data_IF_116851171933
#
_entry.id   IF_116851171933
#
_cell.length_a   1.000
_cell.length_b   1.000
_cell.length_c   1.000
_cell.angle_alpha   90.00
_cell.angle_beta   90.00
_cell.angle_gamma   90.00
#
_symmetry.space_group_name_H-M   'P 1'
#
loop_
_entity.id
_entity.type
_entity.pdbx_description
1 polymer ?
#
# COMPACT_ATOMS: atom_id res chain seq x y z
N UNK A 1 -5.99 4.24 -0.75
CA UNK A 1 -6.29 4.77 0.74
C UNK A 1 -5.34 4.80 1.49
N UNK A 2 -5.28 6.42 1.67
CA UNK A 2 -3.69 6.38 2.64
C UNK A 2 -4.08 6.72 4.32
N UNK A 3 -3.43 5.99 4.81
CA UNK A 3 -3.08 5.92 6.60
C UNK A 3 -1.54 5.99 6.62
N UNK A 4 -1.80 6.26 7.98
CA UNK A 4 -0.46 6.14 9.24
C UNK A 4 -0.28 4.61 9.59
N UNK A 5 0.25 4.04 9.09
CA UNK A 5 0.64 2.64 8.92
C UNK A 5 2.20 2.32 9.95
N UNK A 6 3.42 3.16 9.50
CA UNK A 6 4.08 2.75 10.54
C UNK A 6 4.38 4.05 11.51
N UNK A 7 5.34 3.16 13.07
CA UNK A 7 5.53 3.82 13.86
C UNK A 7 6.77 4.87 13.61
N UNK A 8 7.47 6.09 14.11
CA UNK A 8 9.04 6.35 14.07
C UNK A 8 9.79 5.70 14.23
N UNK A 9 9.55 4.62 15.32
CA UNK A 9 10.57 3.37 15.43
C UNK A 9 10.37 1.94 13.92
N UNK A 10 9.31 1.85 13.69
CA UNK A 10 9.54 1.03 12.85
C UNK A 10 10.53 1.62 11.49
N UNK A 11 9.79 2.92 11.32
CA UNK A 11 10.29 3.41 10.24
C UNK A 11 12.13 3.75 10.48
N UNK A 12 12.47 4.20 11.22
CA UNK A 12 13.92 4.16 11.52
C UNK A 12 14.14 2.31 11.05
N UNK A 13 13.44 1.14 12.25
CA UNK A 13 13.76 0.05 12.08
C UNK A 13 13.99 -0.34 10.59
N UNK A 14 13.03 -0.30 9.29
CA UNK A 14 13.07 -0.46 8.26
C UNK A 14 14.34 0.50 7.19
N UNK A 15 14.80 1.27 7.87
CA UNK A 15 16.19 2.30 7.06
C UNK A 15 17.06 1.65 7.69
N UNK A 16 17.36 1.04 9.06
CA UNK A 16 18.54 0.64 9.59
C UNK A 16 18.65 -1.03 9.16
N UNK A 17 17.89 -1.36 8.71
CA UNK A 17 17.57 -2.98 7.85
C UNK A 17 17.62 -3.09 6.10
N UNK A 18 17.64 -1.35 6.10
CA UNK A 18 17.48 -1.46 4.58
C UNK A 18 18.76 -1.93 4.08
N UNK A 19 18.92 -2.74 2.57
CA UNK A 19 19.92 -3.63 2.25
C UNK A 19 20.65 -2.66 0.97
N UNK A 20 22.06 -3.27 0.28
CA UNK A 20 22.44 -2.18 -0.59
C UNK A 20 21.68 -2.32 -1.80
N UNK A 21 21.57 -0.91 -2.64
CA UNK A 21 20.38 -0.80 -3.78
C UNK A 21 20.96 -1.01 -4.94
N UNK A 22 20.87 -1.16 -5.62
CA UNK A 22 21.04 -1.76 -7.05
C UNK A 22 20.20 -0.96 -8.18
N UNK A 23 20.62 -1.21 -9.41
CA UNK A 23 19.76 -0.11 -10.31
C UNK A 23 18.36 -0.99 -10.68
N UNK A 24 17.75 0.40 -10.49
CA UNK A 24 16.31 -0.31 -10.52
C UNK A 24 15.53 -0.51 -11.83
N UNK A 25 16.56 -0.63 -13.23
CA UNK A 25 16.08 -1.11 -14.26
C UNK A 25 16.01 -2.63 -14.51
N UNK A 26 17.32 -3.37 -13.67
CA UNK A 26 17.27 -4.62 -13.84
C UNK A 26 16.14 -5.17 -13.35
N UNK A 27 14.90 -5.04 -12.98
CA UNK A 27 13.63 -5.30 -12.62
C UNK A 27 12.60 -5.33 -13.58
N UNK A 28 13.08 -4.32 -14.69
CA UNK A 28 12.53 -3.66 -15.90
C UNK A 28 12.36 -3.92 -16.98
N UNK A 29 11.61 -4.85 -17.89
CA UNK A 29 12.03 -5.29 -19.39
C UNK A 29 11.66 -4.04 -19.72
N UNK A 30 11.30 -2.85 -20.08
CA UNK A 30 11.13 -1.51 -20.67
C UNK A 30 12.20 -0.84 -20.07
N UNK A 31 13.01 -0.71 -21.16
CA UNK A 31 14.35 0.50 -20.77
C UNK A 31 14.09 1.58 -20.74
N UNK A 32 14.31 2.72 -19.65
CA UNK A 32 13.97 4.29 -19.98
C UNK A 32 12.76 4.15 -19.01
N UNK A 33 11.77 3.46 -18.51
CA UNK A 33 10.74 3.79 -18.06
C UNK A 33 10.87 4.15 -16.87
N UNK A 34 11.91 3.75 -16.03
CA UNK A 34 12.44 4.32 -14.52
C UNK A 34 13.45 4.77 -14.77
N UNK A 35 13.78 5.71 -13.68
CA UNK A 35 15.50 6.03 -13.19
C UNK A 35 15.08 6.16 -11.70
N UNK A 36 15.53 5.09 -11.22
CA UNK A 36 15.51 4.84 -9.19
C UNK A 36 17.14 3.85 -8.92
N UNK A 37 17.06 3.65 -7.66
CA UNK A 37 17.28 2.57 -7.26
C UNK A 37 16.95 1.36 -6.45
N UNK A 38 17.05 0.23 -6.47
CA UNK A 38 15.97 -0.64 -5.85
C UNK A 38 16.79 -1.81 -4.82
N UNK A 39 15.94 -2.40 -4.20
CA UNK A 39 16.34 -3.63 -3.59
C UNK A 39 15.42 -4.99 -3.59
N UNK A 40 15.42 -5.74 -3.95
CA UNK A 40 14.61 -7.14 -3.64
C UNK A 40 14.86 -7.77 -2.56
N UNK A 41 15.89 -7.29 -1.69
CA UNK A 41 16.51 -8.08 -0.16
C UNK A 41 15.69 -7.81 0.81
N UNK A 42 14.28 -7.85 0.72
CA UNK A 42 14.00 -6.89 1.98
C UNK A 42 14.09 -8.66 3.30
N UNK A 43 14.59 -8.03 3.98
CA UNK A 43 15.11 -8.84 5.32
C UNK A 43 13.29 -9.48 5.85
N UNK A 44 13.51 -10.58 6.32
CA UNK A 44 12.01 -11.32 6.74
C UNK A 44 11.60 -10.35 8.06
N UNK A 45 12.43 -9.94 8.46
CA UNK A 45 12.28 -8.78 9.89
C UNK A 45 11.03 -7.88 9.29
N UNK A 46 11.48 -7.38 8.81
CA UNK A 46 10.78 -6.08 8.05
C UNK A 46 9.46 -6.76 7.16
N UNK A 47 9.92 -7.76 6.65
CA UNK A 47 8.49 -8.14 5.95
C UNK A 47 7.44 -8.64 6.84
N UNK A 48 8.08 -9.03 7.88
CA UNK A 48 6.96 -9.51 8.93
C UNK A 48 6.25 -7.99 9.71
N UNK A 49 7.43 -7.70 9.96
CA UNK A 49 7.15 -6.19 11.17
C UNK A 49 5.64 -5.29 9.82
N UNK A 50 6.00 -5.29 8.64
CA UNK A 50 5.30 -4.00 7.99
C UNK A 50 4.21 -4.98 7.46
N UNK A 51 4.28 -6.31 7.31
CA UNK A 51 2.72 -7.33 7.03
C UNK A 51 1.78 -7.20 8.34
N UNK A 52 2.87 -7.61 9.55
CA UNK A 52 1.49 -7.63 10.96
C UNK A 52 1.30 -5.98 10.86
N UNK A 53 1.66 -5.07 10.66
CA UNK A 53 1.32 -3.32 10.80
C UNK A 53 0.32 -3.63 9.77
N UNK A 54 -0.07 -3.82 8.34
CA UNK A 54 -1.04 -4.03 7.45
C UNK A 54 -2.19 -4.75 7.68
N UNK A 55 -1.98 -6.06 8.56
CA UNK A 55 -2.84 -6.95 8.80
C UNK A 55 -3.97 -6.83 9.38
N UNK A 56 -2.81 -6.28 10.69
CA UNK A 56 -3.72 -5.66 12.23
C UNK A 56 -4.07 -4.67 12.58
N UNK A 57 -3.92 -3.93 11.34
CA UNK A 57 -4.70 -2.18 11.39
C UNK A 57 -6.19 -2.32 11.28
N UNK A 58 -6.97 -1.84 12.38
CA UNK A 58 -8.14 -2.17 11.95
C UNK A 58 -9.35 -1.63 10.71
N UNK A 59 -8.40 -0.80 10.49
CA UNK A 59 -9.41 0.42 9.24
C UNK A 59 -8.92 -1.54 8.06
N UNK A 60 -7.75 -1.51 7.86
CA UNK A 60 -7.17 -2.26 6.83
C UNK A 60 -8.44 -3.64 6.68
N UNK A 61 -8.13 -4.59 7.87
CA UNK A 61 -8.95 -5.72 8.50
C UNK A 61 -10.24 -5.43 7.83
N UNK A 62 -10.69 -4.21 8.42
CA UNK A 62 -12.41 -3.90 8.16
C UNK A 62 -12.49 -4.04 6.98
N UNK A 63 -11.97 -3.44 6.28
CA UNK A 63 -12.53 -2.64 4.76
C UNK A 63 -11.71 -4.09 4.22
N UNK A 64 -11.17 -4.18 3.85
CA UNK A 64 -9.73 -5.49 2.65
C UNK A 64 -10.34 -6.74 3.22
N UNK A 65 -10.04 -7.15 4.41
CA UNK A 65 -9.85 -8.72 4.53
C UNK A 65 -9.01 -9.07 4.36
N UNK A 66 -7.53 -8.75 4.32
CA UNK A 66 -6.02 -9.58 4.19
C UNK A 66 -6.04 -10.72 3.96
N UNK A 67 -6.00 -11.46 2.83
CA UNK A 67 -5.09 -12.40 3.19
C UNK A 67 -3.91 -13.47 2.98
N UNK A 68 -3.39 -12.43 2.04
CA UNK A 68 -2.00 -12.35 2.06
C UNK A 68 -1.24 -10.64 1.99
N UNK A 69 0.09 -10.55 2.46
CA UNK A 69 0.65 -9.09 2.23
C UNK A 69 1.51 -9.43 1.88
N UNK A 70 2.48 -9.29 1.01
CA UNK A 70 3.76 -9.42 0.10
C UNK A 70 4.61 -8.30 0.15
N UNK A 71 5.77 -8.28 1.20
CA UNK A 71 6.31 -6.82 0.89
C UNK A 71 7.88 -7.28 -0.11
N UNK A 72 8.17 -6.70 -1.11
CA UNK A 72 8.97 -7.30 -1.50
C UNK A 72 10.02 -6.03 -2.14
N UNK A 73 9.87 -4.71 -2.40
CA UNK A 73 11.19 -3.99 -2.83
C UNK A 73 11.11 -2.82 -1.99
N UNK A 74 12.58 -2.31 -1.39
CA UNK A 74 12.87 -1.05 -1.22
C UNK A 74 13.15 -0.22 -2.18
N UNK A 75 12.13 1.58 -2.51
CA UNK A 75 13.18 1.61 -3.64
C UNK A 75 13.44 3.08 -3.20
N UNK A 76 14.80 3.74 -3.63
CA UNK A 76 15.16 4.91 -3.55
C UNK A 76 15.29 6.03 -4.60
N UNK A 77 14.32 7.12 -4.71
CA UNK A 77 14.43 8.05 -5.92
C UNK A 77 15.24 9.23 -5.62
N UNK A 78 16.51 9.63 -6.38
CA UNK A 78 16.93 10.62 -5.57
C UNK A 78 16.75 11.82 -6.73
N UNK A 79 16.94 13.00 -6.68
CA UNK A 79 16.94 14.31 -7.75
C UNK A 79 16.79 13.72 -8.89
N UNK A 80 16.13 13.97 -9.88
CA UNK A 80 16.36 13.68 -11.69
C UNK A 80 15.20 11.94 -11.80
N UNK A 81 15.04 11.47 -10.56
CA UNK A 81 14.74 9.86 -10.68
C UNK A 81 13.19 9.81 -10.64
N UNK A 82 12.59 8.95 -11.13
CA UNK A 82 11.38 8.66 -11.27
C UNK A 82 10.65 7.44 -11.78
N UNK A 83 9.43 7.57 -11.59
CA UNK A 83 8.83 5.87 -12.92
C UNK A 83 7.22 6.64 -13.51
N UNK A 84 7.69 5.99 -14.73
CA UNK A 84 6.58 6.59 -15.28
C UNK A 84 5.13 5.93 -15.39
N UNK A 85 4.48 5.94 -15.69
CA UNK A 85 3.16 5.67 -15.73
C UNK A 85 2.90 3.94 -16.05
N UNK A 86 2.80 3.18 -15.54
CA UNK A 86 2.47 1.55 -15.63
C UNK A 86 1.34 0.89 -15.24
N UNK A 87 1.56 -0.38 -15.03
CA UNK A 87 0.35 -1.52 -14.29
C UNK A 87 1.09 -2.19 -13.53
N UNK A 88 1.36 -2.52 -12.47
CA UNK A 88 1.62 -3.75 -11.60
C UNK A 88 1.45 -5.23 -12.61
N UNK A 89 2.23 -6.16 -12.60
CA UNK A 89 1.93 -7.47 -12.92
C UNK A 89 1.11 -8.01 -11.45
N UNK A 90 0.33 -8.09 -12.04
CA UNK A 90 -1.18 -8.71 -10.67
C UNK A 90 -0.96 -10.70 -10.60
N UNK A 91 -0.18 -11.36 -10.82
CA UNK A 91 0.27 -12.49 -10.66
C UNK A 91 1.27 -12.68 -9.92
N UNK A 92 0.97 -13.26 -8.82
CA UNK A 92 1.45 -13.91 -7.75
C UNK A 92 2.93 -14.93 -8.53
N UNK A 93 3.92 -15.17 -7.99
CA UNK A 93 5.12 -16.14 -8.57
C UNK A 93 4.08 -17.21 -8.89
N UNK A 94 4.54 -18.12 -9.94
CA UNK A 94 3.43 -19.27 -10.14
C UNK A 94 3.77 -20.41 -9.85
N UNK A 95 4.74 -20.41 -8.63
CA UNK A 95 4.78 -21.35 -7.69
C UNK A 95 4.01 -21.50 -6.23
N UNK A 96 2.80 -20.47 -6.12
CA UNK A 96 1.53 -20.53 -5.41
C UNK A 96 0.53 -20.10 -5.80
N UNK A 97 0.01 -21.21 -6.20
CA UNK A 97 -1.62 -21.48 -6.02
C UNK A 97 -2.04 -20.53 -6.88
N UNK A 98 -1.64 -20.28 -8.08
CA UNK A 98 -2.42 -19.03 -8.92
C UNK A 98 -3.15 -17.76 -8.07
N UNK A 99 -2.25 -17.35 -6.80
CA UNK A 99 -3.15 -16.56 -5.82
C UNK A 99 -2.74 -15.16 -6.90
N UNK A 100 -3.67 -14.28 -7.29
CA UNK A 100 -3.74 -13.02 -7.78
C UNK A 100 -3.49 -12.14 -6.51
N UNK A 101 -2.93 -11.00 -6.83
CA UNK A 101 -3.14 -9.48 -5.65
C UNK A 101 -4.19 -8.82 -6.07
N UNK A 102 -4.23 -7.84 -5.41
CA UNK A 102 -5.97 -7.15 -5.56
C UNK A 102 -5.22 -5.75 -5.61
N UNK A 103 -4.92 -5.71 -4.59
CA UNK A 103 -4.40 -4.26 -4.15
C UNK A 103 -2.90 -3.91 -4.16
N UNK A 104 -2.24 -3.15 -4.96
CA UNK A 104 -0.84 -2.82 -4.43
C UNK A 104 -0.45 -1.80 -3.23
N UNK A 105 0.36 -1.79 -2.52
CA UNK A 105 0.53 -0.51 -1.66
C UNK A 105 2.21 0.12 -2.00
N UNK A 106 2.63 1.29 -1.48
CA UNK A 106 3.41 1.65 -0.86
C UNK A 106 3.58 2.57 0.68
N UNK A 107 4.87 2.21 1.00
CA UNK A 107 5.27 2.57 2.27
C UNK A 107 6.27 3.76 2.22
N UNK A 108 5.93 5.31 2.60
CA UNK A 108 6.92 6.07 2.78
C UNK A 108 7.48 6.02 3.73
N UNK A 109 9.16 6.26 3.89
CA UNK A 109 10.26 6.30 4.55
C UNK A 109 10.67 7.59 5.00
N UNK A 110 10.58 8.63 3.92
CA UNK A 110 10.98 9.72 4.09
C UNK A 110 10.27 10.91 3.84
N UNK A 111 10.44 11.85 4.61
CA UNK A 111 9.62 13.50 4.24
C UNK A 111 9.99 14.47 4.15
N UNK A 112 11.63 13.70 3.60
CA UNK A 112 12.64 15.02 3.13
C UNK A 112 12.84 15.30 2.27
N UNK A 113 11.85 15.28 1.62
CA UNK A 113 11.98 14.87 -0.28
C UNK A 113 11.16 16.42 -1.24
N UNK A 114 11.22 16.54 -2.07
CA UNK A 114 10.55 17.02 -3.35
C UNK A 114 10.52 17.04 -4.61
N UNK A 115 9.32 17.19 -4.95
CA UNK A 115 8.30 16.27 -6.40
C UNK A 115 8.28 15.03 -5.38
N UNK A 116 8.50 13.70 -6.40
CA UNK A 116 8.32 12.48 -6.04
C UNK A 116 7.03 12.03 -5.61
N UNK A 117 5.62 12.74 -5.90
CA UNK A 117 4.07 12.57 -5.61
C UNK A 117 3.84 10.97 -6.20
N UNK A 118 3.78 10.24 -5.53
CA UNK A 118 3.25 8.60 -6.34
C UNK A 118 1.57 9.39 -6.84
N UNK A 119 1.37 9.28 -7.87
CA UNK A 119 0.54 9.45 -8.98
C UNK A 119 -0.72 7.92 -9.34
N UNK A 120 -2.07 8.34 -9.06
CA UNK A 120 -2.74 6.80 -9.21
C UNK A 120 -3.71 7.79 -10.10
N UNK A 121 -4.11 6.98 -11.22
CA UNK A 121 -4.36 7.34 -12.67
C UNK A 121 -6.18 6.65 -12.29
N UNK A 122 -7.37 7.18 -12.46
CA UNK A 122 -8.45 6.48 -12.32
C UNK A 122 -9.30 7.12 -13.34
N UNK A 123 -10.62 6.82 -13.34
CA UNK A 123 -11.45 6.88 -14.42
C UNK A 123 -12.13 8.95 -14.13
N UNK A 124 -11.68 9.58 -13.34
CA UNK A 124 -11.55 11.23 -13.09
C UNK A 124 -10.49 11.69 -13.64
N UNK A 125 -9.06 11.06 -13.56
CA UNK A 125 -8.19 11.41 -13.93
C UNK A 125 -6.90 11.10 -12.85
N UNK A 126 -5.43 11.78 -12.76
CA UNK A 126 -4.79 11.72 -12.17
C UNK A 126 -4.94 12.00 -11.05
N UNK A 127 -4.56 11.60 -9.59
CA UNK A 127 -4.29 12.06 -8.33
C UNK A 127 -3.32 11.54 -7.79
N UNK A 128 -2.46 12.77 -7.62
CA UNK A 128 -1.13 12.96 -6.69
C UNK A 128 -1.14 12.84 -4.84
N UNK A 129 -0.01 11.89 -4.91
CA UNK A 129 -0.25 11.60 -3.45
C UNK A 129 1.41 12.25 -2.92
N UNK A 130 1.37 12.76 -1.97
CA UNK A 130 2.28 13.77 -1.33
C UNK A 130 2.75 12.55 -0.31
N UNK A 131 3.08 11.41 -0.06
CA UNK A 131 3.45 10.53 1.17
C UNK A 131 4.48 11.45 2.13
N UNK A 132 4.07 11.13 3.39
CA UNK A 132 5.42 11.37 4.72
C UNK A 132 5.53 10.14 5.22
N UNK A 133 7.06 9.84 5.89
CA UNK A 133 7.18 9.12 6.65
C UNK A 133 6.55 7.89 7.19
N UNK A 134 6.16 7.04 7.31
CA UNK A 134 5.52 5.95 7.82
C UNK A 134 3.74 5.90 7.01
N UNK A 135 3.88 7.01 6.16
CA UNK A 135 2.53 6.86 5.53
C UNK A 135 2.09 5.30 4.64
N UNK A 136 1.13 4.58 4.17
CA UNK A 136 0.72 4.08 3.00
C UNK A 136 -0.15 4.14 2.22
N UNK A 137 0.25 4.08 0.95
CA UNK A 137 -0.98 4.05 -0.03
C UNK A 137 -1.36 2.60 -0.40
N UNK A 138 -2.42 2.54 -0.26
CA UNK A 138 -3.18 0.80 -0.63
C UNK A 138 -4.26 1.43 -1.75
N UNK A 139 -3.34 0.77 -3.10
CA UNK A 139 -4.47 1.08 -4.16
C UNK A 139 -4.81 -0.02 -5.29
N UNK A 140 -6.21 0.30 -5.83
CA UNK A 140 -6.19 -1.41 -6.65
C UNK A 140 -5.27 -1.22 -7.65
N UNK A 141 -4.62 -3.02 -7.88
CA UNK A 141 -3.70 -2.51 -8.69
C UNK A 141 -3.62 -2.93 -10.51
N UNK A 142 -4.91 -2.66 -10.69
CA UNK A 142 -5.63 -2.25 -12.16
C UNK A 142 -5.12 -0.89 -12.23
N UNK A 143 -5.02 -0.12 -11.37
CA UNK A 143 -5.32 1.34 -12.02
C UNK A 143 -3.75 1.73 -12.36
N UNK A 144 -3.64 2.37 -13.25
CA UNK A 144 -2.04 2.70 -13.87
C UNK A 144 -1.65 3.89 -12.82
N UNK A 145 -0.71 3.69 -12.66
CA UNK A 145 0.42 4.84 -11.73
C UNK A 145 1.40 5.12 -11.81
N UNK A 146 1.96 5.78 -11.19
CA UNK A 146 4.06 6.45 -11.64
C UNK A 146 4.24 7.50 -10.26
N UNK A 147 5.24 7.40 -10.39
CA UNK A 147 6.45 8.38 -9.07
C UNK A 147 6.60 9.78 -10.13
N UNK A 148 6.04 10.90 -9.93
CA UNK A 148 7.15 11.88 -10.46
C UNK A 148 8.21 11.89 -10.46
N UNK A 149 9.20 12.81 -10.86
CA UNK A 149 10.25 12.80 -10.97
C UNK A 149 10.66 13.96 -9.03
N UNK A 150 11.44 13.33 -8.63
CA UNK A 150 12.00 14.14 -7.58
C UNK A 150 13.02 14.88 -7.93
N UNK A 151 12.40 16.03 -7.11
CA UNK A 151 13.48 17.66 -7.24
C UNK A 151 14.12 17.96 -6.28
N UNK A 152 14.16 17.29 -5.34
CA UNK A 152 14.99 17.34 -4.25
C UNK A 152 14.78 16.30 -3.22
N UNK A 153 16.25 16.56 -2.52
CA UNK A 153 15.90 15.32 -1.31
C UNK A 153 16.01 13.74 -2.10
N UNK A 154 15.74 12.80 -1.16
CA UNK A 154 15.58 11.49 -1.37
C UNK A 154 14.22 10.72 -0.65
N UNK A 155 13.56 10.73 -1.64
CA UNK A 155 12.35 9.59 -1.43
C UNK A 155 12.44 8.14 -1.56
N UNK A 156 12.47 7.86 -0.03
CA UNK A 156 12.45 5.88 0.31
C UNK A 156 10.94 5.90 0.65
N UNK A 157 10.76 4.19 0.02
CA UNK A 157 9.82 3.84 -0.49
C UNK A 157 9.93 2.27 0.20
N UNK A 158 8.51 1.35 0.24
CA UNK A 158 8.50 0.71 0.33
C UNK A 158 7.79 -0.23 -0.48
N UNK A 159 7.43 -1.14 -1.49
CA UNK A 159 6.36 -1.45 -2.06
C UNK A 159 5.67 -2.85 -1.79
N UNK A 160 5.07 -3.25 -2.65
CA UNK A 160 4.02 -4.74 -1.95
C UNK A 160 2.83 -4.89 -2.34
N UNK A 161 2.13 -5.92 -2.29
CA UNK A 161 1.09 -6.33 -2.93
C UNK A 161 0.33 -6.74 -2.10
N UNK A 162 -1.22 -7.17 -1.72
CA UNK A 162 -2.28 -7.77 -0.86
C UNK A 162 -2.82 -8.81 -1.76
N UNK A 163 -3.56 -9.77 -0.96
CA UNK A 163 -5.03 -10.57 -1.85
C UNK A 163 -5.89 -10.29 -0.73
N UNK A 164 -7.16 -10.65 -0.91
CA UNK A 164 -8.38 -10.32 0.09
C UNK A 164 -9.13 -11.16 -0.61
N UNK A 165 -10.34 -11.35 -0.07
CA UNK A 165 -11.05 -12.22 0.08
C UNK A 165 -12.60 -11.86 -0.51
N UNK A 166 -12.57 -10.53 -0.51
CA UNK A 166 -14.15 -9.42 -1.16
C UNK A 166 -13.22 -8.66 -2.07
N UNK A 167 -14.59 -8.34 -3.23
CA UNK A 167 -14.20 -7.61 -4.15
C UNK A 167 -14.03 -6.09 -3.60
N UNK A 168 -13.54 -5.35 -5.16
CA UNK A 168 -13.31 -3.78 -4.79
C UNK A 168 -14.82 -3.31 -4.73
N UNK A 169 -15.71 -3.79 -4.66
CA UNK A 169 -17.30 -2.96 -4.20
C UNK A 169 -17.44 -3.80 -3.06
N UNK A 170 -17.34 -4.97 -2.71
CA UNK A 170 -17.58 -4.90 -1.32
C UNK A 170 -16.55 -3.96 -0.27
N UNK A 171 -15.39 -4.06 -0.95
CA UNK A 171 -14.88 -3.41 -0.08
C UNK A 171 -14.87 -1.53 0.09
N UNK A 172 -15.91 -1.13 -0.85
CA UNK A 172 -16.22 -0.02 -1.26
C UNK A 172 -17.58 0.10 0.14
N UNK A 173 -18.55 -0.87 -0.31
CA UNK A 173 -19.64 -1.44 0.95
C UNK A 173 -19.13 -1.63 2.77
N UNK A 174 -17.92 -1.92 2.83
CA UNK A 174 -17.28 -1.96 4.04
C UNK A 174 -16.87 -0.87 4.46
N UNK A 175 -16.07 -0.73 3.98
CA UNK A 175 -15.53 1.03 4.41
C UNK A 175 -16.71 2.22 4.61
N UNK A 176 -17.87 2.73 3.61
CA UNK A 176 -18.75 3.57 4.45
C UNK A 176 -19.58 2.73 5.86
N UNK A 177 -19.37 1.40 5.83
CA UNK A 177 -19.59 1.50 7.09
C UNK A 177 -18.61 1.36 8.41
N UNK A 178 -17.53 1.30 8.33
CA UNK A 178 -16.72 1.54 8.87
C UNK A 178 -16.45 3.11 8.93
N UNK A 179 -16.83 3.69 8.33
CA UNK A 179 -16.88 5.33 8.50
C UNK A 179 -18.16 6.17 9.58
N UNK A 180 -19.27 5.27 9.25
CA UNK A 180 -20.71 4.85 10.18
C UNK A 180 -20.30 4.69 11.23
N UNK A 181 -19.53 3.68 11.44
CA UNK A 181 -19.44 2.89 12.82
C UNK A 181 -18.12 3.99 13.92
N UNK A 182 -17.05 4.47 13.04
CA UNK A 182 -16.05 5.75 13.85
C UNK A 182 -16.92 6.91 14.24
N UNK A 183 -17.80 6.89 13.24
CA UNK A 183 -18.41 8.64 13.64
C UNK A 183 -19.36 8.14 14.95
N UNK A 184 -19.99 7.08 14.89
CA UNK A 184 -20.94 6.67 15.47
C UNK A 184 -20.25 6.65 17.42
N UNK A 185 -18.78 6.03 17.28
CA UNK A 185 -18.18 6.04 18.33
C UNK A 185 -17.80 7.07 19.13
N UNK A 186 -17.36 8.29 18.00
CA UNK A 186 -17.31 9.83 18.10
C UNK A 186 -18.13 10.41 19.07
N UNK A 187 -19.40 10.02 18.48
CA UNK A 187 -20.68 10.90 18.85
C UNK A 187 -21.23 9.99 20.18
N UNK A 188 -20.59 9.47 20.73
CA UNK A 188 -21.44 8.29 21.48
C UNK A 188 -22.66 7.83 21.34
N UNK A 189 -23.14 7.26 20.10
CA UNK A 189 -24.10 6.46 19.73
C UNK A 189 -23.92 5.25 19.83
N UNK A 190 -23.80 4.60 20.77
CA UNK A 190 -23.64 3.33 20.99
C UNK A 190 -24.63 1.90 20.16
N UNK A 191 -25.58 2.71 20.06
CA UNK A 191 -27.02 1.68 19.68
C UNK A 191 -26.31 1.16 17.98
N UNK A 192 -26.07 2.62 17.06
CA UNK A 192 -25.50 2.84 15.90
C UNK A 192 -24.50 1.89 15.44
N UNK A 193 -23.55 2.19 16.41
CA UNK A 193 -22.04 1.94 16.71
C UNK A 193 -21.92 0.10 16.23
N UNK A 194 -22.81 -0.08 17.91
CA UNK A 194 -23.42 -1.77 17.84
C UNK A 194 -23.89 -2.16 16.26
N UNK A 195 -24.78 -1.76 15.57
CA UNK A 195 -25.39 -1.77 14.63
C UNK A 195 -24.18 -2.16 13.45
N UNK A 196 -23.98 -1.17 12.90
CA UNK A 196 -22.75 -1.02 11.96
C UNK A 196 -21.93 -2.13 12.07
N UNK A 197 -21.32 -2.30 13.65
CA UNK A 197 -20.54 -3.30 13.73
C UNK A 197 -20.80 -4.65 12.85
N UNK A 198 -22.63 -5.25 13.43
CA UNK A 198 -23.08 -6.37 13.06
C UNK A 198 -23.32 -6.56 12.15
N UNK A 199 -23.69 -5.35 10.94
CA UNK A 199 -23.77 -5.70 9.59
C UNK A 199 -22.30 -5.78 9.02
N UNK A 200 -21.26 -5.51 9.49
CA UNK A 200 -20.08 -5.35 8.69
C UNK A 200 -19.66 -6.83 8.81
N UNK A 201 -19.96 -7.38 10.50
CA UNK A 201 -19.21 -8.28 10.52
C UNK A 201 -19.76 -9.83 9.52
N UNK A 202 -21.58 -9.54 9.72
CA UNK A 202 -22.46 -10.47 8.91
C UNK A 202 -22.02 -10.54 7.23
N UNK A 203 -21.78 -9.14 6.79
CA UNK A 203 -21.24 -9.02 5.34
C UNK A 203 -19.91 -9.54 4.92
N UNK A 204 -18.96 -9.29 5.52
CA UNK A 204 -17.59 -10.21 5.80
C UNK A 204 -18.08 -11.68 5.47
N UNK A 205 -19.07 -11.98 6.78
CA UNK A 205 -19.30 -13.71 6.89
C UNK A 205 -19.61 -14.14 5.47
N UNK A 206 -20.63 -13.31 5.16
CA UNK A 206 -21.69 -13.88 3.86
C UNK A 206 -20.50 -14.05 2.56
N UNK A 207 -19.38 -12.79 2.43
CA UNK A 207 -18.67 -12.95 1.33
C UNK A 207 -17.17 -13.52 1.05
N UNK A 208 -17.17 -14.03 2.81
CA UNK A 208 -15.60 -14.52 2.81
C UNK A 208 -15.84 -15.80 2.58
N UNK A 209 -16.46 -16.49 1.28
CA UNK A 209 -16.86 -17.84 0.92
C UNK A 209 -15.70 -18.14 -0.45
#
# INVERSE_FOLDING_TARGET
MLLQLLSKDDVKRCLELCPSMEDGNKTQPLKGIKKNSESVKVADEIRNLVSARIIHNPFVDSVYSPTRVSVNFYNHYREGDFYNKHIDNFKAEPKINHTYFDYGFTVCLSSDYEGGEFVLENEIGEIPFKLKAGQVLLFPIIYPHSVNKVTGGLRRSMIGWLSTNISYEQSYVLRNLYEVNAHAIQNKQDNLAVKSTMVQNYLKKLWSK
#
